data_IF_528869429008
#
_entry.id   IF_528869429008
#
_cell.length_a   1.000
_cell.length_b   1.000
_cell.length_c   1.000
_cell.angle_alpha   90.00
_cell.angle_beta   90.00
_cell.angle_gamma   90.00
#
_symmetry.space_group_name_H-M   'P 1'
#
loop_
_entity.id
_entity.type
_entity.pdbx_description
1 polymer ?
#
# COMPACT_ATOMS: atom_id res chain seq x y z
N UNK A 1 4.31 -24.29 22.83
CA UNK A 1 4.43 -23.10 23.15
C UNK A 1 3.98 -22.50 22.01
N UNK A 2 3.07 -21.61 22.14
CA UNK A 2 2.23 -20.99 20.51
C UNK A 2 3.15 -20.18 20.27
N UNK A 3 3.56 -19.89 18.99
CA UNK A 3 3.93 -18.69 18.09
C UNK A 3 3.35 -17.37 18.08
N UNK A 4 3.62 -16.58 18.39
CA UNK A 4 2.41 -14.84 18.07
C UNK A 4 1.91 -15.24 16.64
N UNK A 5 0.85 -15.09 16.27
CA UNK A 5 0.82 -15.26 15.27
C UNK A 5 1.73 -14.25 14.22
N UNK A 6 2.08 -14.27 12.93
CA UNK A 6 3.03 -13.76 11.91
C UNK A 6 2.55 -12.01 11.88
N UNK A 7 3.19 -11.14 12.14
CA UNK A 7 3.18 -9.72 11.99
C UNK A 7 2.58 -8.97 10.40
N UNK A 8 2.47 -10.49 9.69
CA UNK A 8 1.88 -9.49 8.37
C UNK A 8 0.73 -9.83 8.12
N UNK A 9 0.04 -10.56 8.95
CA UNK A 9 -1.47 -10.46 8.38
C UNK A 9 -2.06 -9.43 8.80
N UNK A 10 -2.80 -8.68 7.45
CA UNK A 10 -3.20 -7.64 7.09
C UNK A 10 -4.50 -7.43 7.61
N UNK A 11 -4.99 -8.75 8.55
CA UNK A 11 -6.78 -9.21 8.65
C UNK A 11 -6.46 -8.74 10.06
N UNK A 12 -5.51 -8.64 11.13
CA UNK A 12 -5.34 -8.72 12.36
C UNK A 12 -5.73 -7.38 12.42
N UNK A 13 -6.32 -6.92 13.70
CA UNK A 13 -7.36 -5.74 13.99
C UNK A 13 -5.43 -4.63 14.27
N UNK A 14 -4.44 -5.16 14.99
CA UNK A 14 -3.64 -4.07 15.35
C UNK A 14 -3.07 -3.73 13.86
N UNK A 15 -2.83 -4.69 12.69
CA UNK A 15 -1.89 -4.34 11.74
C UNK A 15 -3.19 -3.61 10.42
N UNK A 16 -4.31 -3.63 10.95
CA UNK A 16 -5.39 -2.80 9.96
C UNK A 16 -4.73 -1.42 9.93
N UNK A 17 -5.25 -1.51 11.45
CA UNK A 17 -5.19 0.16 12.13
C UNK A 17 -3.40 0.53 12.13
N UNK A 18 -2.51 -0.22 11.91
CA UNK A 18 -1.35 0.08 11.35
C UNK A 18 -1.30 0.38 10.10
N UNK A 19 -1.86 0.04 9.30
CA UNK A 19 -2.26 0.01 8.10
C UNK A 19 -2.52 1.21 7.28
N UNK A 20 -4.05 1.48 8.07
CA UNK A 20 -4.70 2.39 8.19
C UNK A 20 -4.01 4.06 7.88
N UNK A 21 -3.08 3.87 9.23
CA UNK A 21 -2.25 4.83 9.99
C UNK A 21 -0.96 5.19 8.40
N UNK A 22 -0.43 3.99 8.50
CA UNK A 22 0.94 4.53 7.44
C UNK A 22 0.20 4.75 6.21
N UNK A 23 -0.98 4.32 5.59
CA UNK A 23 -1.48 5.15 4.09
C UNK A 23 -2.13 6.23 4.20
N UNK A 24 -2.59 6.79 5.11
CA UNK A 24 -3.14 8.44 5.68
C UNK A 24 -1.62 9.08 5.59
N UNK A 25 -0.60 8.82 6.19
CA UNK A 25 0.80 9.29 6.45
C UNK A 25 1.60 9.59 4.84
N UNK A 26 1.33 8.20 4.17
CA UNK A 26 1.87 8.18 3.15
C UNK A 26 1.02 9.49 1.78
N UNK A 27 -0.21 9.04 1.68
CA UNK A 27 -0.91 9.74 0.83
C UNK A 27 -0.80 11.10 1.47
N UNK A 28 -0.72 11.58 2.63
CA UNK A 28 -0.26 12.80 3.05
C UNK A 28 1.03 13.52 2.89
N UNK A 29 1.95 12.78 2.81
CA UNK A 29 3.31 13.39 1.94
C UNK A 29 3.03 13.07 0.54
N UNK A 30 2.86 12.48 0.03
CA UNK A 30 2.25 12.64 -1.43
C UNK A 30 2.14 13.72 -2.02
N UNK A 31 0.90 14.32 -1.62
CA UNK A 31 0.08 14.80 -1.65
C UNK A 31 0.82 16.57 -1.09
N UNK A 32 1.48 16.45 -0.25
CA UNK A 32 2.15 17.57 -0.13
C UNK A 32 3.49 18.04 -0.67
N UNK A 33 4.08 17.33 -1.06
CA UNK A 33 5.10 16.63 -1.86
C UNK A 33 4.72 17.52 -3.44
N UNK A 34 3.74 16.75 -4.26
CA UNK A 34 3.25 17.50 -5.28
C UNK A 34 2.76 18.62 -5.41
N UNK A 35 2.32 18.81 -4.37
CA UNK A 35 1.95 20.48 -4.24
C UNK A 35 3.11 21.86 -4.33
N UNK A 36 4.07 20.95 -3.23
CA UNK A 36 5.31 21.49 -2.88
C UNK A 36 6.71 21.89 -4.61
N UNK A 37 6.43 20.83 -5.39
CA UNK A 37 7.15 20.62 -6.38
C UNK A 37 6.46 20.82 -7.43
N UNK A 38 5.47 20.95 -7.77
CA UNK A 38 4.41 21.27 -9.02
C UNK A 38 4.37 19.70 -9.33
N UNK A 39 4.45 19.03 -9.07
CA UNK A 39 4.55 17.08 -10.05
C UNK A 39 2.95 17.34 -10.08
N UNK A 40 2.84 16.31 -11.14
CA UNK A 40 1.39 16.39 -11.93
C UNK A 40 0.58 15.23 -11.13
N UNK A 41 -0.68 14.89 -11.28
CA UNK A 41 -1.25 13.73 -10.22
C UNK A 41 -0.66 12.07 -11.35
N UNK A 42 -0.85 12.35 -12.25
CA UNK A 42 -0.07 11.18 -12.85
C UNK A 42 1.79 10.81 -12.48
N UNK A 43 2.06 11.46 -12.07
CA UNK A 43 3.80 11.30 -11.82
C UNK A 43 3.67 10.81 -10.58
N UNK A 44 2.75 10.99 -10.01
CA UNK A 44 2.69 10.58 -8.21
C UNK A 44 1.89 9.69 -8.13
N UNK A 45 0.93 9.03 -8.81
CA UNK A 45 0.57 7.69 -8.93
C UNK A 45 1.72 7.01 -9.55
N UNK A 46 2.29 7.29 -10.62
CA UNK A 46 3.55 6.45 -10.97
C UNK A 46 4.75 6.09 -10.06
N UNK A 47 4.78 7.45 -9.11
CA UNK A 47 5.75 6.98 -8.01
C UNK A 47 5.40 6.30 -7.46
N UNK A 48 4.20 6.44 -6.50
CA UNK A 48 3.75 5.26 -5.54
C UNK A 48 3.64 4.02 -5.90
N UNK A 49 2.99 3.85 -7.96
CA UNK A 49 3.05 2.29 -7.76
C UNK A 49 4.88 1.75 -7.57
N UNK A 50 6.09 2.62 -8.10
CA UNK A 50 6.88 2.30 -8.31
C UNK A 50 7.45 1.77 -7.04
N UNK A 51 7.14 2.75 -6.24
CA UNK A 51 7.76 2.79 -4.57
C UNK A 51 7.27 1.49 -3.98
N UNK A 52 5.73 1.01 -4.39
CA UNK A 52 5.05 0.03 -3.90
C UNK A 52 5.78 -1.46 -4.64
N UNK A 53 5.91 -1.47 -5.91
CA UNK A 53 6.95 -2.51 -6.20
C UNK A 53 8.09 -2.63 -5.69
N UNK A 54 8.86 -1.75 -5.75
CA UNK A 54 10.25 -1.90 -4.73
C UNK A 54 9.86 -2.17 -3.44
N UNK A 55 9.03 -2.31 -2.73
CA UNK A 55 9.40 -2.68 -1.38
C UNK A 55 8.67 -4.09 -1.36
N UNK A 56 7.47 -4.24 -1.94
CA UNK A 56 6.73 -5.58 -2.23
C UNK A 56 7.81 -6.42 -2.36
N UNK A 57 8.90 -6.38 -3.92
CA UNK A 57 9.75 -7.20 -4.26
C UNK A 57 11.03 -7.42 -3.34
N UNK A 58 11.42 -6.42 -2.59
CA UNK A 58 11.91 -6.38 -1.80
C UNK A 58 11.70 -7.24 -0.40
N UNK A 59 10.53 -7.56 0.04
CA UNK A 59 10.08 -8.09 1.19
C UNK A 59 9.91 -9.24 0.52
N UNK A 60 9.46 -9.99 -0.38
CA UNK A 60 9.22 -10.92 -1.15
C UNK A 60 10.34 -11.70 -1.10
N UNK A 61 11.94 -10.96 -1.74
CA UNK A 61 12.71 -11.54 -1.57
C UNK A 61 13.63 -12.02 -0.49
N UNK A 62 13.68 -11.14 0.67
CA UNK A 62 13.99 -10.89 1.85
C UNK A 62 13.19 -11.76 3.21
N UNK A 63 11.80 -12.52 2.63
CA UNK A 63 11.02 -13.68 3.25
C UNK A 63 11.34 -14.50 2.19
N UNK A 64 12.04 -15.02 1.18
CA UNK A 64 11.74 -16.32 0.45
C UNK A 64 10.33 -16.65 -0.15
N UNK A 65 9.09 -15.51 -0.33
CA UNK A 65 8.10 -15.64 -0.92
C UNK A 65 8.29 -16.18 -2.19
N UNK A 66 7.03 -16.79 -2.43
CA UNK A 66 6.87 -16.86 -4.01
C UNK A 66 6.53 -15.71 -4.80
N UNK A 67 7.22 -14.99 -5.75
CA UNK A 67 7.27 -13.63 -6.45
C UNK A 67 6.33 -13.68 -6.89
N UNK A 68 5.44 -14.60 -7.68
CA UNK A 68 3.99 -14.45 -8.37
C UNK A 68 3.13 -14.13 -7.65
N UNK A 69 2.86 -15.39 -6.63
CA UNK A 69 2.18 -15.13 -5.89
C UNK A 69 1.96 -14.24 -4.98
N UNK A 70 3.35 -13.30 -4.80
CA UNK A 70 3.03 -12.39 -3.82
C UNK A 70 2.64 -10.92 -4.67
N UNK A 71 3.30 -11.07 -5.75
CA UNK A 71 2.96 -10.01 -6.60
C UNK A 71 0.93 -10.12 -6.78
N UNK A 72 0.55 -11.28 -7.15
CA UNK A 72 -0.94 -11.56 -7.28
C UNK A 72 -1.87 -11.03 -5.83
N UNK A 73 -0.84 -11.33 -4.68
CA UNK A 73 -1.30 -10.01 -3.54
C UNK A 73 -2.17 -8.93 -3.43
N UNK A 74 -0.47 -8.52 -3.75
CA UNK A 74 -0.58 -7.23 -4.15
C UNK A 74 -1.25 -6.35 -5.12
N UNK A 75 -1.60 -7.17 -5.90
CA UNK A 75 -2.03 -6.62 -7.42
C UNK A 75 -3.96 -6.69 -6.84
N UNK A 76 -4.19 -7.79 -6.43
CA UNK A 76 -5.10 -8.43 -5.49
C UNK A 76 -5.98 -6.89 -4.56
N UNK A 77 -4.96 -6.67 -4.28
CA UNK A 77 -5.20 -6.16 -2.69
C UNK A 77 -5.58 -4.50 -3.21
N UNK A 78 -4.69 -3.83 -3.94
CA UNK A 78 -4.65 -2.49 -4.88
C UNK A 78 -6.12 -2.72 -5.60
N UNK A 79 -6.85 -3.53 -6.51
CA UNK A 79 -7.53 -4.23 -7.09
C UNK A 79 -9.04 -3.61 -5.86
N UNK A 80 -8.82 -3.99 -4.74
CA UNK A 80 -9.96 -3.88 -3.78
C UNK A 80 -9.87 -2.59 -3.81
N UNK A 81 -8.67 -2.01 -2.58
CA UNK A 81 -9.13 -0.67 -2.12
C UNK A 81 -9.36 0.42 -3.45
N UNK A 82 -8.47 0.22 -4.64
CA UNK A 82 -9.28 1.16 -5.43
C UNK A 82 -10.60 1.29 -5.73
N UNK A 83 -11.49 -0.37 -5.96
CA UNK A 83 -12.74 -0.31 -6.24
C UNK A 83 -13.58 0.48 -4.81
N UNK A 84 -13.13 0.01 -3.68
CA UNK A 84 -13.77 0.86 -2.71
C UNK A 84 -13.73 2.39 -3.01
N UNK A 85 -12.50 2.32 -3.14
CA UNK A 85 -12.61 4.23 -3.61
C UNK A 85 -13.16 5.09 -4.46
N UNK A 86 -13.34 4.01 -5.22
CA UNK A 86 -14.02 4.74 -6.54
C UNK A 86 -15.26 4.89 -6.70
N UNK A 87 -15.96 4.15 -5.61
CA UNK A 87 -17.04 4.33 -5.40
C UNK A 87 -17.20 5.22 -4.39
N UNK A 88 -16.66 6.21 -3.85
CA UNK A 88 -16.84 6.27 -2.14
C UNK A 88 -17.27 7.73 -2.84
N UNK A 89 -18.06 8.63 -2.02
CA UNK A 89 -18.67 10.39 -2.49
C UNK A 89 -17.41 10.74 -2.42
N UNK A 90 -17.06 11.82 -3.61
CA UNK A 90 -16.49 12.93 -3.23
C UNK A 90 -17.35 14.10 -2.35
N UNK A 91 -16.93 14.61 -1.49
CA UNK A 91 -17.33 15.86 -0.81
C UNK A 91 -16.59 16.93 -1.09
N UNK A 92 -17.00 18.01 -1.86
CA UNK A 92 -15.97 19.55 -2.36
C UNK A 92 -16.50 19.97 -0.93
#
# INVERSE_FOLDING_TARGET
>A
MNKPPPPSDPLAPDNARAGARLTEALVQVAAEHARDRGVSDSVVVAALSSALGCVAAAIARTNGFDLARYEEFVANHFARVFQAESVRPVYH
#
